data_IF_011925745469
#
_entry.id   IF_011925745469
#
_cell.length_a   1.000
_cell.length_b   1.000
_cell.length_c   1.000
_cell.angle_alpha   90.00
_cell.angle_beta   90.00
_cell.angle_gamma   90.00
#
_symmetry.space_group_name_H-M   'P 1'
#
loop_
_entity.id
_entity.type
_entity.pdbx_description
1 polymer ?
#
# COMPACT_ATOMS: atom_id res chain seq x y z
N UNK A 1 41.21 -29.00 -2.72
CA UNK A 1 39.70 -29.22 -1.90
C UNK A 1 39.58 -28.26 -1.05
N UNK A 2 40.10 -27.96 -0.37
CA UNK A 2 40.07 -26.42 0.57
C UNK A 2 39.64 -25.02 -0.10
N UNK A 3 40.73 -25.03 -1.01
CA UNK A 3 40.29 -23.58 -2.32
C UNK A 3 38.62 -23.86 -3.08
N UNK A 4 38.44 -25.05 -3.57
CA UNK A 4 37.44 -25.07 -4.15
C UNK A 4 35.95 -25.26 -3.39
N UNK A 5 36.32 -25.33 -2.13
CA UNK A 5 35.07 -25.20 -1.07
C UNK A 5 35.07 -23.30 -0.85
N UNK A 6 36.35 -22.78 -0.59
CA UNK A 6 36.01 -21.47 -0.13
C UNK A 6 34.98 -20.90 -1.53
N UNK A 7 35.73 -21.05 -2.64
CA UNK A 7 35.19 -20.05 -3.76
C UNK A 7 33.82 -20.75 -3.86
N UNK A 8 33.30 -21.85 -3.77
CA UNK A 8 31.78 -22.47 -3.75
C UNK A 8 31.14 -22.12 -2.48
N UNK A 9 31.60 -21.34 -1.48
CA UNK A 9 30.96 -20.57 0.14
C UNK A 9 30.78 -19.27 -0.89
N UNK A 10 31.30 -18.40 -1.25
CA UNK A 10 32.05 -17.23 -1.67
C UNK A 10 30.79 -17.57 -2.65
N UNK A 11 30.55 -18.14 -3.64
CA UNK A 11 29.66 -18.21 -4.63
C UNK A 11 27.98 -17.77 -4.22
N UNK A 12 27.95 -18.75 -3.09
CA UNK A 12 26.01 -19.16 -2.33
C UNK A 12 26.36 -17.38 -1.90
N UNK A 13 27.09 -17.04 -0.93
CA UNK A 13 26.89 -16.25 -0.14
C UNK A 13 26.53 -14.50 -1.10
N UNK A 14 26.74 -14.68 -2.11
CA UNK A 14 26.88 -13.96 -3.29
C UNK A 14 25.59 -13.91 -4.07
N UNK A 15 25.13 -14.79 -4.03
CA UNK A 15 23.68 -15.28 -4.27
C UNK A 15 22.52 -14.64 -3.23
N UNK A 16 22.83 -15.32 -2.01
CA UNK A 16 22.10 -14.53 -0.85
C UNK A 16 22.27 -13.16 -1.50
N UNK A 17 22.88 -12.89 -1.69
CA UNK A 17 23.00 -10.61 -1.51
C UNK A 17 21.64 -9.92 -2.45
N UNK A 18 22.08 -11.15 -3.54
CA UNK A 18 20.60 -10.43 -4.40
C UNK A 18 18.69 -10.75 -3.70
N UNK A 19 18.43 -10.42 -2.50
CA UNK A 19 16.83 -10.26 -2.36
C UNK A 19 17.04 -9.02 -2.80
N UNK A 20 15.87 -9.52 -4.17
CA UNK A 20 15.21 -8.18 -4.35
C UNK A 20 14.31 -7.45 -3.47
N UNK A 21 14.58 -6.32 -2.52
CA UNK A 21 13.91 -5.90 -2.12
C UNK A 21 12.85 -5.31 -2.90
N UNK A 22 11.75 -5.78 -2.89
CA UNK A 22 10.49 -5.39 -3.06
C UNK A 22 10.19 -3.44 -2.83
N UNK A 23 10.41 -3.02 -3.35
CA UNK A 23 10.63 -1.29 -2.95
C UNK A 23 8.87 -1.34 -2.58
N UNK A 24 8.07 -0.78 -1.48
CA UNK A 24 7.29 -0.61 -1.48
C UNK A 24 6.81 1.05 -1.61
N UNK A 25 5.47 1.29 -1.95
CA UNK A 25 5.22 2.66 -1.85
C UNK A 25 5.01 3.04 -0.58
N UNK A 26 4.21 4.21 -0.15
CA UNK A 26 3.52 5.08 0.60
C UNK A 26 2.13 4.50 1.00
N UNK A 27 1.62 4.77 1.64
CA UNK A 27 -0.21 5.20 1.64
C UNK A 27 -0.22 5.61 3.68
N UNK A 28 -0.70 7.31 3.42
CA UNK A 28 -0.70 7.82 4.99
C UNK A 28 -1.51 8.43 4.69
N UNK A 29 -2.46 8.48 5.91
CA UNK A 29 -3.73 9.04 5.96
C UNK A 29 -3.62 10.70 6.80
N UNK A 30 -4.93 11.08 6.51
CA UNK A 30 -5.23 12.55 6.92
C UNK A 30 -6.59 12.29 7.42
N UNK A 31 -7.16 13.45 8.14
CA UNK A 31 -8.48 13.93 8.77
C UNK A 31 -8.81 15.50 7.91
N UNK A 32 -7.39 15.70 6.96
CA UNK A 32 -7.71 17.04 5.82
C UNK A 32 -6.90 16.82 4.58
N UNK A 33 -7.39 17.06 3.82
CA UNK A 33 -7.20 17.50 2.69
C UNK A 33 -5.48 17.07 2.87
N UNK A 34 -4.94 16.60 2.03
CA UNK A 34 -3.45 16.66 2.01
C UNK A 34 -2.93 17.84 1.00
N UNK A 35 -1.88 18.40 1.99
CA UNK A 35 -1.13 19.90 1.54
C UNK A 35 0.19 19.26 1.46
N UNK A 36 1.34 20.36 1.27
CA UNK A 36 2.64 20.03 1.53
C UNK A 36 2.88 20.24 3.48
N UNK A 37 2.04 21.24 3.80
CA UNK A 37 2.28 21.41 5.48
C UNK A 37 1.67 19.67 5.81
N UNK A 38 0.99 19.24 5.54
CA UNK A 38 0.21 17.68 6.43
C UNK A 38 0.78 16.18 5.57
N UNK A 39 1.23 16.57 4.25
CA UNK A 39 1.39 15.72 3.77
C UNK A 39 2.33 13.92 4.24
N UNK A 40 2.85 14.52 5.01
CA UNK A 40 3.86 13.41 5.82
C UNK A 40 2.97 13.13 7.43
N UNK A 41 2.10 13.49 7.51
CA UNK A 41 1.39 13.24 8.52
C UNK A 41 0.56 11.56 8.33
N UNK A 42 0.36 10.35 9.20
CA UNK A 42 -0.31 9.72 9.16
C UNK A 42 -1.59 9.36 10.11
N UNK A 43 -2.34 9.56 10.25
CA UNK A 43 -3.49 9.38 10.89
C UNK A 43 -3.78 7.91 10.89
N UNK A 44 -3.81 7.47 12.44
CA UNK A 44 -4.74 5.89 12.27
C UNK A 44 -5.89 5.65 12.67
N UNK A 45 -6.93 6.38 13.47
CA UNK A 45 -7.69 6.64 14.11
C UNK A 45 -9.03 7.84 13.24
N UNK A 46 -10.14 7.13 12.70
CA UNK A 46 -11.07 7.75 12.28
C UNK A 46 -12.98 7.70 12.95
N UNK A 47 -13.10 8.49 12.80
CA UNK A 47 -14.91 8.85 13.45
C UNK A 47 -15.55 7.52 12.26
N UNK A 48 -16.92 7.33 12.72
CA UNK A 48 -17.83 7.02 11.91
C UNK A 48 -18.32 7.79 10.76
N UNK A 49 -18.33 8.04 9.30
CA UNK A 49 -18.87 9.01 8.84
C UNK A 49 -17.58 9.89 8.36
N UNK A 50 -16.32 10.05 9.20
CA UNK A 50 -15.63 11.20 8.77
C UNK A 50 -14.60 11.06 7.42
N UNK A 51 -14.20 11.94 6.82
CA UNK A 51 -13.58 11.63 5.79
C UNK A 51 -12.14 10.78 5.86
N UNK A 52 -11.76 10.01 5.30
CA UNK A 52 -10.37 9.42 5.44
C UNK A 52 -9.71 10.03 4.68
N UNK A 53 -8.92 11.11 4.37
CA UNK A 53 -7.96 11.30 3.30
C UNK A 53 -6.70 10.84 2.76
N UNK A 54 -6.40 10.25 2.13
CA UNK A 54 -5.07 9.52 1.81
C UNK A 54 -4.01 10.05 0.87
N UNK A 55 -2.42 9.78 0.91
CA UNK A 55 -1.96 10.08 -0.16
C UNK A 55 -1.05 8.78 -0.43
N UNK A 56 -0.97 8.55 -1.64
CA UNK A 56 -0.48 6.95 -1.95
C UNK A 56 1.03 7.77 -2.29
N UNK A 57 1.96 7.33 -2.16
CA UNK A 57 3.41 7.79 -2.73
C UNK A 57 3.12 6.17 -2.92
N UNK A 58 4.22 6.40 -4.93
CA UNK A 58 4.61 4.91 -5.63
C UNK A 58 5.87 4.70 -5.47
N UNK A 59 6.56 3.47 -5.21
CA UNK A 59 8.18 3.17 -5.41
C UNK A 59 8.83 4.14 -6.28
N UNK A 60 8.38 4.08 -7.56
CA UNK A 60 9.02 4.66 -8.72
C UNK A 60 7.90 5.39 -9.58
N UNK A 61 8.17 6.31 -10.81
CA UNK A 61 7.67 6.72 -11.50
C UNK A 61 6.70 4.90 -12.40
N UNK A 62 5.21 5.63 -12.09
CA UNK A 62 4.44 4.71 -12.84
C UNK A 62 3.91 4.75 -14.00
N UNK A 63 4.86 2.93 -15.12
CA UNK A 63 4.04 3.36 -16.02
C UNK A 63 2.83 3.00 -16.51
N UNK A 64 1.85 2.38 -16.18
CA UNK A 64 0.51 2.26 -16.17
C UNK A 64 -0.24 3.44 -15.80
N UNK A 65 -1.23 3.73 -16.43
CA UNK A 65 -2.13 5.24 -16.19
C UNK A 65 -2.91 4.89 -15.10
N UNK A 66 -3.47 3.87 -15.06
CA UNK A 66 -4.39 2.98 -13.69
C UNK A 66 -4.13 2.70 -12.89
N UNK A 67 -4.64 2.81 -11.71
CA UNK A 67 -4.04 1.92 -10.15
C UNK A 67 -5.43 1.68 -10.18
N UNK A 68 -5.77 0.70 -9.00
CA UNK A 68 -6.85 0.11 -7.98
C UNK A 68 -6.31 0.21 -6.80
N UNK A 69 -7.57 1.30 -6.14
CA UNK A 69 -7.55 1.18 -4.42
C UNK A 69 -8.96 0.34 -4.11
N UNK A 70 -8.45 -0.37 -3.47
CA UNK A 70 -9.15 -1.55 -2.26
C UNK A 70 -9.07 -0.89 -1.29
N UNK A 71 -9.95 -1.33 -0.39
CA UNK A 71 -10.19 -1.02 1.32
C UNK A 71 -11.05 -2.76 1.68
N UNK A 72 -10.09 -2.78 2.22
CA UNK A 72 -10.85 -4.54 3.30
C UNK A 72 -11.06 -4.07 4.59
N UNK A 73 -12.24 -4.80 5.03
CA UNK A 73 -12.11 -4.49 6.56
C UNK A 73 -11.63 -6.00 7.46
N UNK A 74 -10.97 -5.52 8.42
CA UNK A 74 -10.82 -6.96 8.64
C UNK A 74 -11.76 -7.57 9.95
N UNK A 75 -12.05 -8.80 9.38
CA UNK A 75 -12.89 -9.79 9.92
C UNK A 75 -12.16 -10.96 11.16
N UNK A 76 -12.06 -10.58 12.20
CA UNK A 76 -10.96 -11.38 13.16
C UNK A 76 -12.23 -12.70 13.47
N UNK A 77 -13.23 -12.15 12.78
CA UNK A 77 -14.22 -14.07 13.54
C UNK A 77 -14.52 -14.84 11.86
N UNK A 78 -14.05 -14.96 11.20
CA UNK A 78 -14.39 -15.58 9.91
C UNK A 78 -13.27 -16.98 9.83
N UNK A 79 -13.92 -17.50 9.78
CA UNK A 79 -12.98 -19.12 10.06
C UNK A 79 -11.83 -19.53 8.59
N UNK A 80 -11.48 -18.63 8.01
CA UNK A 80 -10.94 -18.39 6.67
C UNK A 80 -10.03 -16.70 6.70
N UNK A 81 -9.74 -16.39 8.07
CA UNK A 81 -9.63 -15.00 8.04
C UNK A 81 -10.05 -14.02 6.91
N UNK A 82 -11.29 -14.38 6.60
CA UNK A 82 -11.26 -13.42 5.58
C UNK A 82 -11.66 -12.04 5.65
N UNK A 83 -11.39 -11.36 4.98
CA UNK A 83 -11.16 -9.65 4.63
C UNK A 83 -11.96 -9.57 3.82
N UNK A 84 -13.35 -8.66 4.52
CA UNK A 84 -14.29 -7.99 3.54
C UNK A 84 -13.82 -6.81 2.67
N UNK A 85 -14.03 -7.12 1.39
CA UNK A 85 -13.63 -5.92 0.74
C UNK A 85 -14.45 -4.91 0.69
N UNK A 86 -14.88 -3.44 1.28
CA UNK A 86 -15.56 -2.73 1.47
C UNK A 86 -15.67 -1.70 0.73
N UNK A 87 -14.89 -1.69 -0.38
CA UNK A 87 -14.27 -0.26 -1.20
C UNK A 87 -13.17 -1.07 -2.41
N UNK A 88 -13.96 -0.74 -4.07
CA UNK A 88 -13.43 -0.82 -5.17
C UNK A 88 -13.20 0.23 -5.92
N UNK A 89 -12.19 1.03 -6.23
CA UNK A 89 -11.83 1.89 -7.46
C UNK A 89 -10.98 1.88 -8.04
N UNK A 90 -11.28 2.66 -9.56
CA UNK A 90 -9.83 2.65 -10.46
C UNK A 90 -10.15 4.16 -10.59
N UNK A 91 -8.77 4.43 -10.67
CA UNK A 91 -8.73 5.82 -10.93
C UNK A 91 -7.50 5.66 -12.18
N UNK A 92 -7.77 6.88 -13.07
CA UNK A 92 -6.46 7.21 -14.06
C UNK A 92 -5.68 8.51 -13.43
N UNK A 93 -4.61 8.23 -13.55
CA UNK A 93 -3.26 9.11 -13.12
C UNK A 93 -2.75 9.89 -14.23
N UNK A 94 -2.97 10.96 -13.78
CA UNK A 94 -2.80 12.57 -14.97
C UNK A 94 -1.02 12.16 -15.34
N UNK A 95 -0.58 12.88 -16.02
CA UNK A 95 0.82 12.91 -16.69
C UNK A 95 1.89 13.32 -15.36
N UNK A 96 1.16 14.50 -14.65
CA UNK A 96 2.38 15.05 -13.23
C UNK A 96 2.05 13.71 -11.93
N UNK A 97 0.74 12.71 -12.30
CA UNK A 97 0.33 11.69 -11.13
C UNK A 97 1.20 10.97 -10.92
N UNK A 98 2.21 10.13 -11.69
CA UNK A 98 2.71 9.13 -12.12
C UNK A 98 3.69 8.92 -10.91
N UNK A 99 4.08 9.29 -9.63
CA UNK A 99 4.44 9.00 -8.39
C UNK A 99 3.64 9.42 -7.04
N UNK A 100 2.30 9.60 -7.51
CA UNK A 100 1.70 9.92 -6.48
C UNK A 100 0.37 10.29 -6.87
N UNK A 101 -1.15 9.93 -5.88
CA UNK A 101 -2.54 10.07 -5.66
C UNK A 101 -2.80 10.26 -4.47
N UNK A 102 -4.05 10.94 -4.36
CA UNK A 102 -4.33 11.99 -3.59
C UNK A 102 -6.30 11.35 -4.07
N UNK A 103 -6.95 11.22 -2.70
CA UNK A 103 -8.27 11.37 -2.69
C UNK A 103 -8.65 10.94 -1.23
N UNK A 104 -9.42 10.64 -0.78
CA UNK A 104 -10.83 10.42 0.24
C UNK A 104 -11.73 9.34 -0.19
N UNK A 105 -12.28 8.82 1.19
CA UNK A 105 -13.14 7.80 0.93
C UNK A 105 -13.94 7.92 2.22
N UNK A 106 -14.92 7.41 2.72
CA UNK A 106 -16.14 7.70 4.37
C UNK A 106 -16.77 6.28 4.70
N UNK A 107 -16.19 5.64 5.69
CA UNK A 107 -16.68 4.49 6.17
C UNK A 107 -17.35 4.45 7.10
N UNK A 108 -18.41 3.89 7.36
CA UNK A 108 -19.43 4.17 8.14
C UNK A 108 -19.63 2.66 8.95
N UNK A 109 -18.91 2.14 9.70
CA UNK A 109 -18.76 0.66 10.29
C UNK A 109 -17.41 0.71 10.89
N UNK A 110 -17.66 0.75 12.13
CA UNK A 110 -16.35 0.76 13.15
C UNK A 110 -15.65 -0.80 13.10
N UNK A 111 -14.24 -0.89 12.73
CA UNK A 111 -13.52 -1.60 12.67
C UNK A 111 -12.15 -1.43 12.25
N UNK A 112 -11.27 -1.88 12.15
CA UNK A 112 -9.98 -1.84 11.58
C UNK A 112 -10.18 -2.43 10.12
N UNK A 113 -8.95 -1.75 9.19
CA UNK A 113 -9.31 -1.63 7.66
C UNK A 113 -8.08 -1.46 7.38
N UNK A 114 -7.77 -2.02 6.10
CA UNK A 114 -6.40 -2.25 5.65
C UNK A 114 -6.53 -1.47 4.02
N UNK A 115 -5.89 -0.72 3.52
CA UNK A 115 -5.87 -0.41 1.78
C UNK A 115 -4.66 -0.80 1.55
N UNK A 116 -4.68 -1.28 0.23
CA UNK A 116 -4.03 -1.29 -0.72
C UNK A 116 -3.94 -0.74 -1.85
N UNK A 117 -3.31 -0.50 -3.03
CA UNK A 117 -2.84 0.13 -4.37
C UNK A 117 -2.11 -0.56 -4.81
N UNK A 118 -2.93 -0.86 -6.16
CA UNK A 118 -2.17 -1.82 -7.19
C UNK A 118 -2.36 -1.13 -8.37
N UNK A 119 -1.33 -1.36 -9.60
CA UNK A 119 -0.60 -1.15 -10.60
C UNK A 119 -2.27 -2.12 -11.83
N UNK A 120 -2.68 -1.47 -12.75
CA UNK A 120 -3.51 -2.41 -13.46
C UNK A 120 -2.94 -3.48 -14.76
N UNK A 121 -1.03 -3.38 -14.24
CA UNK A 121 -0.63 -4.60 -14.45
C UNK A 121 -0.19 -5.56 -14.05
N UNK A 122 -0.55 -5.52 -12.56
CA UNK A 122 -0.77 -6.47 -11.54
C UNK A 122 -1.49 -6.29 -10.30
N UNK A 123 -2.14 -7.28 -10.15
CA UNK A 123 -3.13 -7.06 -9.02
C UNK A 123 -2.82 -8.14 -8.04
N UNK A 124 -1.54 -8.77 -8.53
CA UNK A 124 -1.00 -9.38 -7.21
C UNK A 124 -0.02 -9.00 -6.02
N UNK A 125 0.18 -8.20 -6.36
CA UNK A 125 1.35 -7.27 -5.67
C UNK A 125 1.11 -6.20 -5.28
N UNK A 126 0.79 -5.38 -4.26
CA UNK A 126 -0.08 -4.43 -3.84
C UNK A 126 1.45 -2.97 -4.37
N UNK A 127 1.13 -2.21 -4.81
CA UNK A 127 2.62 -0.82 -4.53
C UNK A 127 2.55 -0.67 -2.81
N UNK A 128 1.21 -0.77 -2.35
CA UNK A 128 1.68 0.38 -0.79
C UNK A 128 0.47 -0.46 -0.28
N UNK A 129 0.65 -1.11 1.25
CA UNK A 129 -0.62 -1.08 1.87
C UNK A 129 -0.53 -0.10 3.19
N UNK A 130 -1.37 -0.02 4.22
CA UNK A 130 -1.74 1.03 4.97
C UNK A 130 -2.88 0.43 6.17
N UNK A 131 -2.67 0.56 7.19
CA UNK A 131 -3.96 0.16 7.81
C UNK A 131 -4.41 1.40 8.69
N UNK A 132 -5.59 1.26 9.06
CA UNK A 132 -6.22 2.51 10.02
C UNK A 132 -7.32 1.72 10.53
N UNK A 133 -8.17 2.45 11.96
CA UNK A 133 -9.35 2.18 12.47
C UNK A 133 -10.30 2.87 12.39
N UNK A 134 -11.50 2.68 12.50
CA UNK A 134 -12.74 3.56 12.58
C UNK A 134 -13.18 3.12 13.59
N UNK A 135 -13.60 4.29 14.88
CA UNK A 135 -14.13 4.02 16.03
C UNK A 135 -15.59 4.82 16.27
#
# INVERSE_FOLDING_TARGET
MIKLLKIFILVIVSFCLCSCTFERGLILFNTQPVTRDNALQNQKVFNEGQRVYYLFIAPKKMNNEFIRVQVFKMTDNAPWGGNEVVRTKDYRLMLDERYYHTNYFTLYEKGRYVMQVFSHDDFQHPLALNDFYVK
#
